data_IF_632159752284
#
_entry.id   IF_632159752284
#
_cell.length_a   1.000
_cell.length_b   1.000
_cell.length_c   1.000
_cell.angle_alpha   90.00
_cell.angle_beta   90.00
_cell.angle_gamma   90.00
#
_symmetry.space_group_name_H-M   'P 1'
#
loop_
_entity.id
_entity.type
_entity.pdbx_description
1 polymer ?
#
# COMPACT_ATOMS: atom_id res chain seq x y z
N UNK A 1 -82.73 -11.64 -65.91
CA UNK A 1 -81.79 -12.66 -64.80
C UNK A 1 -80.83 -13.07 -64.50
N UNK A 2 -80.48 -12.59 -63.66
CA UNK A 2 -78.72 -12.57 -62.77
C UNK A 2 -78.07 -13.63 -63.06
N UNK A 3 -77.07 -14.07 -63.73
CA UNK A 3 -76.46 -15.15 -63.35
C UNK A 3 -75.18 -15.15 -62.49
N UNK A 4 -75.43 -15.26 -61.30
CA UNK A 4 -74.61 -15.15 -60.06
C UNK A 4 -73.18 -16.28 -59.85
N UNK A 5 -72.29 -16.11 -60.42
CA UNK A 5 -70.84 -17.04 -60.29
C UNK A 5 -70.74 -18.05 -59.23
N UNK A 6 -70.65 -19.08 -58.76
CA UNK A 6 -70.34 -19.59 -57.19
C UNK A 6 -69.06 -19.14 -57.08
N UNK A 7 -68.50 -18.55 -55.71
CA UNK A 7 -67.33 -17.93 -55.24
C UNK A 7 -66.60 -19.24 -54.51
N UNK A 8 -65.99 -19.79 -55.08
CA UNK A 8 -65.50 -20.94 -53.85
C UNK A 8 -64.12 -20.40 -52.64
N UNK A 9 -64.65 -20.57 -51.73
CA UNK A 9 -64.03 -20.38 -50.17
C UNK A 9 -63.13 -21.23 -49.98
N UNK A 10 -62.38 -22.15 -51.09
CA UNK A 10 -61.53 -23.23 -50.82
C UNK A 10 -60.05 -22.09 -50.98
N UNK A 11 -60.15 -21.74 -51.50
CA UNK A 11 -58.84 -20.80 -52.66
C UNK A 11 -58.61 -19.76 -51.52
N UNK A 12 -59.57 -19.18 -50.45
CA UNK A 12 -59.37 -18.16 -49.21
C UNK A 12 -58.36 -19.24 -48.19
N UNK A 13 -59.05 -20.31 -47.82
CA UNK A 13 -58.24 -20.71 -46.50
C UNK A 13 -56.87 -21.70 -47.16
N UNK A 14 -56.45 -21.73 -48.15
CA UNK A 14 -55.20 -22.59 -48.87
C UNK A 14 -54.60 -20.72 -48.61
N UNK A 15 -54.43 -19.61 -49.13
CA UNK A 15 -54.37 -18.49 -49.15
C UNK A 15 -53.91 -18.24 -47.58
N UNK A 16 -54.36 -18.21 -46.77
CA UNK A 16 -54.55 -18.14 -45.31
C UNK A 16 -53.85 -19.07 -44.86
N UNK A 17 -53.92 -20.57 -45.13
CA UNK A 17 -52.94 -21.77 -44.90
C UNK A 17 -51.32 -21.17 -45.03
N UNK A 18 -50.79 -20.61 -46.37
CA UNK A 18 -49.80 -20.25 -46.70
C UNK A 18 -48.97 -19.17 -46.16
N UNK A 19 -49.90 -17.93 -45.47
CA UNK A 19 -49.53 -16.83 -44.77
C UNK A 19 -49.06 -16.99 -43.47
N UNK A 20 -50.24 -18.18 -43.34
CA UNK A 20 -49.65 -18.30 -41.33
C UNK A 20 -47.99 -19.49 -41.51
N UNK A 21 -48.22 -20.21 -42.54
CA UNK A 21 -46.75 -20.87 -42.67
C UNK A 21 -45.52 -19.65 -42.71
N UNK A 22 -45.61 -19.15 -44.00
CA UNK A 22 -44.65 -17.84 -44.16
C UNK A 22 -44.60 -17.06 -42.65
N UNK A 23 -45.20 -16.79 -41.78
CA UNK A 23 -44.99 -16.53 -41.18
C UNK A 23 -44.23 -16.86 -40.01
N UNK A 24 -44.64 -18.15 -39.58
CA UNK A 24 -44.25 -19.06 -38.37
C UNK A 24 -42.64 -19.77 -39.24
N UNK A 25 -42.66 -19.92 -40.38
CA UNK A 25 -40.41 -20.26 -41.02
C UNK A 25 -40.03 -18.63 -40.83
N UNK A 26 -40.79 -17.45 -40.70
CA UNK A 26 -39.75 -16.44 -40.58
C UNK A 26 -39.82 -15.78 -38.98
N UNK A 27 -40.75 -16.65 -38.16
CA UNK A 27 -40.75 -16.01 -36.98
C UNK A 27 -39.81 -17.05 -36.33
N UNK A 28 -39.23 -18.70 -36.62
CA UNK A 28 -38.66 -19.41 -36.22
C UNK A 28 -36.92 -19.28 -36.86
N UNK A 29 -36.67 -18.84 -37.63
CA UNK A 29 -35.77 -18.51 -38.56
C UNK A 29 -35.11 -17.51 -37.83
N UNK A 30 -35.68 -16.42 -37.71
CA UNK A 30 -35.28 -14.93 -36.94
C UNK A 30 -34.92 -15.54 -35.26
N UNK A 31 -35.89 -16.52 -34.65
CA UNK A 31 -36.06 -16.84 -33.55
C UNK A 31 -34.45 -18.02 -32.89
N UNK A 32 -33.96 -18.44 -34.06
CA UNK A 32 -33.11 -19.54 -34.25
C UNK A 32 -31.66 -18.59 -34.68
N UNK A 33 -31.62 -17.40 -35.24
CA UNK A 33 -30.63 -16.55 -35.21
C UNK A 33 -30.92 -15.80 -34.18
N UNK A 34 -31.52 -15.55 -33.50
CA UNK A 34 -31.26 -14.43 -32.39
C UNK A 34 -31.07 -15.43 -31.14
N UNK A 35 -31.56 -16.74 -31.01
CA UNK A 35 -30.64 -17.88 -30.00
C UNK A 35 -29.28 -18.04 -30.28
N UNK A 36 -28.85 -18.61 -31.55
CA UNK A 36 -27.50 -18.46 -31.76
C UNK A 36 -26.39 -17.10 -31.62
N UNK A 37 -27.24 -16.33 -31.97
CA UNK A 37 -26.08 -15.11 -31.64
C UNK A 37 -26.28 -14.93 -30.06
N UNK A 38 -27.08 -15.07 -29.27
CA UNK A 38 -26.87 -15.04 -27.75
C UNK A 38 -25.92 -16.09 -27.51
N UNK A 39 -26.13 -17.37 -28.13
CA UNK A 39 -24.98 -18.70 -27.84
C UNK A 39 -23.51 -18.01 -27.63
N UNK A 40 -23.79 -17.23 -28.81
CA UNK A 40 -22.18 -16.71 -29.27
C UNK A 40 -21.83 -15.74 -28.39
N UNK A 41 -22.20 -14.93 -28.01
CA UNK A 41 -22.29 -13.83 -27.34
C UNK A 41 -22.21 -14.09 -25.80
N UNK A 42 -22.67 -14.85 -25.13
CA UNK A 42 -22.33 -15.71 -23.45
C UNK A 42 -21.41 -16.22 -24.21
N UNK A 43 -20.64 -16.74 -25.22
CA UNK A 43 -19.27 -17.72 -25.28
C UNK A 43 -18.46 -16.72 -25.11
N UNK A 44 -18.34 -15.58 -25.82
CA UNK A 44 -17.30 -14.96 -26.45
C UNK A 44 -17.24 -13.85 -24.86
N UNK A 45 -18.06 -13.37 -24.34
CA UNK A 45 -18.22 -12.91 -22.70
C UNK A 45 -17.26 -13.73 -21.66
N UNK A 46 -17.97 -15.22 -21.52
CA UNK A 46 -17.04 -16.07 -20.68
C UNK A 46 -16.14 -16.20 -21.33
N UNK A 47 -15.21 -16.52 -22.36
CA UNK A 47 -13.85 -16.56 -22.43
C UNK A 47 -13.51 -15.22 -23.14
N UNK A 48 -14.02 -13.93 -22.57
CA UNK A 48 -13.03 -12.72 -22.50
C UNK A 48 -13.17 -12.46 -20.92
N UNK A 49 -13.62 -13.00 -20.30
CA UNK A 49 -13.45 -12.96 -18.87
C UNK A 49 -12.44 -13.91 -18.45
N UNK A 50 -12.35 -15.02 -18.71
CA UNK A 50 -11.34 -16.12 -19.04
C UNK A 50 -9.94 -15.64 -19.59
N UNK A 51 -9.77 -14.86 -20.71
CA UNK A 51 -8.76 -14.10 -21.28
C UNK A 51 -8.25 -12.88 -20.20
N UNK A 52 -9.30 -12.65 -19.61
CA UNK A 52 -8.60 -10.93 -18.53
C UNK A 52 -7.98 -12.00 -17.25
N UNK A 53 -8.15 -13.18 -16.71
CA UNK A 53 -7.81 -13.85 -15.51
C UNK A 53 -6.36 -14.37 -15.95
N UNK A 54 -6.43 -15.03 -17.55
CA UNK A 54 -4.99 -15.11 -18.14
C UNK A 54 -3.89 -14.35 -17.76
N UNK A 55 -4.35 -13.00 -18.10
CA UNK A 55 -3.53 -11.72 -18.66
C UNK A 55 -2.85 -11.64 -17.33
N UNK A 56 -4.12 -11.66 -16.26
CA UNK A 56 -3.25 -11.22 -14.58
C UNK A 56 -2.53 -11.85 -14.06
N UNK A 57 -2.77 -13.36 -14.30
CA UNK A 57 -2.06 -14.38 -14.05
C UNK A 57 -0.47 -14.42 -14.41
N UNK A 58 -0.13 -14.15 -15.64
CA UNK A 58 0.91 -13.90 -16.33
C UNK A 58 1.63 -12.30 -15.57
N UNK A 59 0.83 -11.42 -15.81
CA UNK A 59 1.30 -10.34 -15.14
C UNK A 59 1.76 -10.37 -13.38
N UNK A 60 1.60 -10.89 -12.26
CA UNK A 60 1.16 -11.19 -11.60
C UNK A 60 2.51 -12.27 -11.28
N UNK A 61 2.96 -13.15 -11.91
CA UNK A 61 4.43 -13.50 -11.63
C UNK A 61 5.37 -12.97 -12.20
N UNK A 62 4.85 -11.67 -13.32
CA UNK A 62 6.22 -11.01 -13.27
C UNK A 62 6.27 -9.85 -12.26
N UNK A 63 5.53 -9.79 -11.63
CA UNK A 63 5.78 -9.17 -10.38
C UNK A 63 6.28 -9.56 -9.42
N UNK A 64 5.90 -10.86 -8.54
CA UNK A 64 6.38 -12.00 -8.36
C UNK A 64 7.90 -12.01 -8.71
N UNK A 65 8.22 -11.98 -10.17
CA UNK A 65 9.78 -12.07 -10.47
C UNK A 65 10.58 -11.12 -10.19
N UNK A 66 9.48 -10.16 -9.93
CA UNK A 66 10.72 -8.80 -9.20
C UNK A 66 10.75 -9.10 -7.74
N UNK A 67 10.11 -9.51 -6.93
CA UNK A 67 10.16 -9.42 -5.69
C UNK A 67 10.58 -10.55 -5.14
N UNK A 68 10.94 -11.34 -6.48
CA UNK A 68 11.76 -12.81 -5.69
C UNK A 68 13.08 -12.51 -6.02
N UNK A 69 13.40 -11.62 -7.43
CA UNK A 69 14.51 -11.28 -7.63
C UNK A 69 15.39 -10.53 -6.15
N UNK A 70 14.61 -9.72 -5.81
CA UNK A 70 14.97 -8.61 -4.57
C UNK A 70 15.65 -9.63 -3.30
N UNK A 71 14.65 -10.84 -2.95
CA UNK A 71 14.92 -11.50 -1.72
C UNK A 71 16.02 -12.98 -2.39
N UNK A 72 16.15 -13.28 -3.28
CA UNK A 72 17.01 -14.21 -4.21
C UNK A 72 17.78 -14.01 -5.11
N UNK A 73 17.83 -13.21 -5.52
CA UNK A 73 18.09 -12.91 -6.77
C UNK A 73 18.09 -14.00 -8.08
N UNK A 74 17.24 -14.79 -7.99
CA UNK A 74 16.29 -15.34 -9.15
C UNK A 74 15.30 -15.66 -9.91
N UNK A 75 14.84 -14.13 -9.72
CA UNK A 75 13.35 -14.06 -10.12
C UNK A 75 13.17 -14.50 -11.40
N UNK A 76 14.26 -13.78 -12.14
CA UNK A 76 14.05 -13.94 -13.68
C UNK A 76 14.63 -14.92 -14.50
N UNK A 77 14.81 -16.30 -13.69
CA UNK A 77 15.66 -17.42 -14.39
C UNK A 77 14.99 -18.13 -15.06
N UNK A 78 13.26 -18.26 -15.23
CA UNK A 78 12.75 -19.08 -15.97
C UNK A 78 11.63 -17.64 -16.99
N UNK A 79 12.64 -16.56 -17.25
CA UNK A 79 12.52 -15.96 -18.15
C UNK A 79 13.61 -15.68 -19.33
N UNK A 80 13.21 -15.45 -20.39
CA UNK A 80 13.84 -15.07 -21.87
C UNK A 80 14.16 -13.75 -21.38
N UNK A 81 15.34 -13.48 -21.02
CA UNK A 81 16.70 -11.80 -20.65
C UNK A 81 17.63 -11.72 -21.79
N UNK A 82 17.27 -12.16 -22.99
CA UNK A 82 18.63 -12.00 -24.12
C UNK A 82 18.23 -10.64 -24.26
N UNK A 83 17.04 -9.77 -24.25
CA UNK A 83 17.31 -8.44 -24.62
C UNK A 83 17.91 -7.78 -23.49
N UNK A 84 18.29 -8.23 -22.71
CA UNK A 84 19.20 -7.23 -21.45
C UNK A 84 18.47 -6.83 -20.19
N UNK A 85 18.20 -5.89 -20.65
CA UNK A 85 17.48 -5.00 -19.02
C UNK A 85 15.71 -5.34 -19.42
N UNK A 86 15.55 -5.64 -20.32
CA UNK A 86 14.20 -6.22 -20.61
C UNK A 86 13.70 -7.97 -20.58
N UNK A 87 12.94 -8.34 -19.97
CA UNK A 87 12.30 -9.85 -19.82
C UNK A 87 10.85 -10.16 -20.19
N UNK A 88 10.67 -11.17 -21.02
CA UNK A 88 9.76 -11.93 -22.03
C UNK A 88 9.86 -13.06 -21.38
N UNK A 89 8.38 -13.08 -21.29
CA UNK A 89 8.25 -15.16 -21.46
C UNK A 89 6.53 -15.67 -21.54
N UNK A 90 6.63 -16.38 -22.27
CA UNK A 90 5.15 -17.42 -22.81
C UNK A 90 5.11 -18.42 -21.78
N UNK A 91 4.15 -18.00 -21.24
CA UNK A 91 3.39 -19.44 -20.55
C UNK A 91 2.79 -20.12 -21.14
N UNK A 92 2.47 -21.59 -20.59
CA UNK A 92 2.46 -22.55 -21.70
C UNK A 92 1.11 -22.43 -22.11
N UNK A 93 0.42 -23.63 -22.86
CA UNK A 93 -0.87 -23.42 -23.30
C UNK A 93 -1.81 -24.17 -22.34
N UNK A 94 -2.64 -23.57 -22.33
CA UNK A 94 -4.00 -23.35 -21.20
C UNK A 94 -5.36 -24.25 -22.30
N UNK A 95 -6.00 -25.62 -21.49
CA UNK A 95 -6.83 -26.23 -22.17
C UNK A 95 -8.26 -26.05 -21.50
N UNK A 96 -9.26 -25.66 -22.27
CA UNK A 96 -10.62 -25.14 -21.82
C UNK A 96 -11.28 -26.53 -22.00
N UNK A 97 -11.07 -27.43 -23.00
CA UNK A 97 -11.95 -28.59 -23.48
C UNK A 97 -12.23 -27.79 -24.72
N UNK A 98 -13.01 -28.72 -26.25
CA UNK A 98 -13.95 -28.58 -26.72
C UNK A 98 -13.02 -28.07 -27.70
N UNK A 99 -11.77 -28.17 -27.80
CA UNK A 99 -10.53 -27.23 -28.97
C UNK A 99 -10.82 -26.00 -28.67
N UNK A 100 -10.71 -25.48 -27.58
CA UNK A 100 -10.59 -24.06 -26.95
C UNK A 100 -9.33 -24.09 -26.25
N UNK A 101 -8.49 -23.25 -26.85
CA UNK A 101 -6.55 -22.98 -25.93
C UNK A 101 -6.97 -21.72 -25.68
N UNK A 102 -6.06 -21.49 -24.38
CA UNK A 102 -5.84 -20.18 -23.79
C UNK A 102 -4.11 -20.34 -23.48
N UNK A 103 -3.04 -19.30 -24.36
CA UNK A 103 -1.95 -18.60 -23.91
C UNK A 103 -1.24 -17.04 -23.19
N UNK A 104 -0.59 -17.19 -22.52
CA UNK A 104 -0.04 -15.45 -22.31
C UNK A 104 0.97 -15.30 -22.32
N UNK A 105 1.43 -13.86 -22.59
CA UNK A 105 3.13 -13.65 -23.61
C UNK A 105 3.35 -12.72 -22.63
N UNK A 106 3.86 -11.91 -21.32
CA UNK A 106 4.43 -10.87 -20.61
C UNK A 106 5.78 -10.71 -21.44
N UNK A 107 5.75 -9.01 -21.14
CA UNK A 107 7.01 -8.26 -21.51
C UNK A 107 7.26 -7.35 -20.00
N UNK A 108 8.30 -7.27 -20.00
CA UNK A 108 9.15 -6.23 -19.01
C UNK A 108 9.88 -5.64 -19.50
N UNK A 109 10.20 -4.25 -19.45
CA UNK A 109 10.91 -3.39 -19.74
C UNK A 109 12.28 -3.27 -19.11
N UNK A 110 11.89 -3.24 -17.78
CA UNK A 110 13.49 -2.73 -17.23
C UNK A 110 13.35 -3.72 -15.90
N UNK A 111 13.66 -4.90 -15.75
CA UNK A 111 14.10 -6.08 -14.55
C UNK A 111 14.83 -5.54 -13.44
N UNK A 112 16.00 -4.91 -13.75
CA UNK A 112 16.45 -4.20 -12.73
C UNK A 112 16.29 -3.56 -11.82
N UNK A 113 15.27 -2.68 -12.46
CA UNK A 113 14.64 -1.57 -11.42
C UNK A 113 15.47 -0.25 -11.40
N UNK A 114 16.26 -0.29 -12.23
CA UNK A 114 17.10 1.00 -12.17
C UNK A 114 16.13 2.18 -12.29
N UNK A 115 15.66 2.28 -13.33
CA UNK A 115 14.36 3.23 -13.66
C UNK A 115 13.39 3.10 -12.61
N UNK A 116 13.18 4.72 -12.13
CA UNK A 116 12.21 4.63 -11.48
C UNK A 116 10.62 4.15 -11.27
N UNK A 117 10.24 3.47 -12.45
CA UNK A 117 9.22 2.90 -13.26
C UNK A 117 9.12 2.18 -14.14
N UNK A 118 9.14 0.92 -13.38
CA UNK A 118 9.03 -0.52 -14.41
C UNK A 118 8.30 -0.82 -14.76
N UNK A 119 7.87 -0.68 -16.11
CA UNK A 119 6.28 -1.25 -17.01
C UNK A 119 6.34 -2.85 -17.49
N UNK A 120 5.20 -3.33 -17.01
CA UNK A 120 4.54 -4.63 -17.66
C UNK A 120 3.89 -4.67 -18.80
N UNK A 121 3.77 -5.34 -19.62
CA UNK A 121 2.42 -5.08 -20.18
C UNK A 121 2.32 -6.91 -20.41
N UNK A 122 0.97 -7.70 -20.24
CA UNK A 122 0.55 -8.62 -20.67
C UNK A 122 -0.64 -8.68 -21.30
N UNK A 123 -0.31 -9.62 -22.58
CA UNK A 123 -1.46 -9.88 -23.69
C UNK A 123 -1.69 -11.63 -23.50
N UNK A 124 -3.00 -11.53 -23.56
CA UNK A 124 -3.70 -13.04 -23.37
C UNK A 124 -4.25 -13.05 -24.89
N UNK A 125 -4.04 -14.80 -25.11
CA UNK A 125 -4.91 -14.99 -26.42
C UNK A 125 -5.68 -16.34 -26.07
N UNK A 126 -7.12 -15.83 -26.33
CA UNK A 126 -8.15 -17.36 -26.01
C UNK A 126 -8.52 -17.55 -27.57
N UNK A 127 -8.39 -19.04 -28.02
CA UNK A 127 -8.28 -19.14 -29.41
C UNK A 127 -9.29 -20.33 -29.45
N UNK A 128 -10.65 -19.93 -30.11
CA UNK A 128 -11.84 -20.64 -30.38
C UNK A 128 -11.92 -21.63 -31.70
N UNK A 129 -12.38 -22.76 -31.35
CA UNK A 129 -12.91 -23.06 -32.74
C UNK A 129 -13.14 -22.97 -33.56
N UNK A 130 -14.02 -22.01 -33.46
CA UNK A 130 -14.92 -21.32 -34.70
C UNK A 130 -14.86 -19.52 -34.13
N UNK A 131 -15.01 -18.84 -35.02
CA UNK A 131 -14.51 -17.40 -34.66
C UNK A 131 -13.22 -17.19 -34.63
N UNK A 132 -13.21 -15.35 -34.78
CA UNK A 132 -11.67 -14.56 -34.16
C UNK A 132 -11.55 -14.92 -32.97
N UNK A 133 -9.92 -14.83 -32.62
CA UNK A 133 -9.61 -15.22 -31.07
C UNK A 133 -10.02 -14.12 -30.28
N UNK A 134 -10.35 -14.28 -29.22
CA UNK A 134 -9.84 -13.51 -28.01
C UNK A 134 -8.83 -12.90 -27.45
N UNK A 135 -8.50 -11.77 -27.31
CA UNK A 135 -6.90 -10.99 -27.14
C UNK A 135 -7.40 -9.82 -25.73
N UNK A 136 -6.86 -10.54 -25.12
CA UNK A 136 -6.91 -8.88 -23.92
C UNK A 136 -5.48 -8.46 -23.15
N UNK A 137 -5.05 -6.79 -23.15
CA UNK A 137 -4.20 -6.70 -22.71
C UNK A 137 -3.85 -5.51 -21.95
N UNK A 138 -3.22 -5.49 -20.79
CA UNK A 138 -2.64 -4.80 -19.64
C UNK A 138 -1.60 -4.52 -19.46
N UNK A 139 -1.62 -3.01 -19.21
CA UNK A 139 -0.28 -2.97 -18.53
C UNK A 139 -0.37 -2.40 -17.50
N UNK A 140 0.89 -2.62 -16.69
CA UNK A 140 0.79 -2.29 -15.16
C UNK A 140 2.15 -1.35 -14.96
N UNK A 141 1.99 -0.42 -14.49
CA UNK A 141 3.38 0.18 -14.19
C UNK A 141 3.95 0.26 -12.20
N UNK A 142 4.89 -0.52 -12.26
CA UNK A 142 5.22 -0.54 -10.87
C UNK A 142 6.24 0.69 -10.06
N UNK A 143 6.46 0.46 -8.88
CA UNK A 143 7.26 1.26 -8.22
C UNK A 143 8.14 0.80 -6.99
N UNK A 144 8.87 1.24 -6.24
CA UNK A 144 8.94 0.56 -4.65
C UNK A 144 8.16 1.05 -3.87
N UNK A 145 7.52 0.30 -3.19
CA UNK A 145 6.72 0.76 -1.80
C UNK A 145 7.46 0.65 -0.58
N UNK A 146 7.55 2.32 0.21
CA UNK A 146 8.24 1.82 1.74
C UNK A 146 7.04 1.90 2.43
N UNK A 147 7.50 1.36 3.66
CA UNK A 147 6.84 1.03 5.09
C UNK A 147 6.48 2.40 5.34
N UNK A 148 7.45 3.87 4.96
CA UNK A 148 7.13 4.64 5.81
C UNK A 148 6.84 6.13 4.38
N UNK A 149 6.33 5.88 3.64
CA UNK A 149 6.19 6.28 2.56
C UNK A 149 5.11 7.59 2.69
N UNK A 150 4.56 7.94 3.77
CA UNK A 150 4.02 8.75 4.38
C UNK A 150 4.11 8.83 5.66
N UNK A 151 3.50 10.26 6.60
CA UNK A 151 4.11 10.15 7.66
C UNK A 151 3.45 9.45 8.60
N UNK A 152 1.61 9.65 8.58
CA UNK A 152 0.84 9.08 10.08
C UNK A 152 0.45 7.69 9.29
N UNK A 153 0.39 6.77 9.10
CA UNK A 153 -0.27 5.86 8.43
C UNK A 153 -1.08 4.93 9.80
N UNK A 154 -2.31 4.85 9.72
CA UNK A 154 -3.16 4.04 10.70
C UNK A 154 -4.03 3.15 9.49
N UNK A 155 -4.21 2.29 10.53
CA UNK A 155 -4.47 0.99 9.95
C UNK A 155 -6.13 1.79 10.13
N UNK A 156 -6.70 1.61 11.66
CA UNK A 156 -7.91 2.11 11.90
C UNK A 156 -8.53 3.27 11.77
N UNK A 157 -7.80 4.20 12.74
CA UNK A 157 -8.06 5.78 13.09
C UNK A 157 -6.89 6.51 13.34
N UNK A 158 -6.89 7.91 12.78
CA UNK A 158 -6.42 8.80 13.56
C UNK A 158 -6.65 9.67 14.20
N UNK A 159 -6.67 10.01 15.27
CA UNK A 159 -7.29 11.34 16.38
C UNK A 159 -6.21 12.07 16.86
N UNK A 160 -6.15 13.33 16.41
CA UNK A 160 -5.46 14.09 16.73
C UNK A 160 -6.13 15.32 18.52
N UNK A 161 -5.83 15.25 19.48
CA UNK A 161 -6.54 15.78 20.50
C UNK A 161 -5.59 17.22 20.85
N UNK A 162 -5.56 17.85 20.58
CA UNK A 162 -4.73 18.85 21.07
C UNK A 162 -5.89 20.63 20.34
N UNK A 163 -4.90 21.64 20.56
CA UNK A 163 -5.69 22.84 19.97
C UNK A 163 -4.48 23.50 19.03
N UNK A 164 -3.18 22.51 19.25
CA UNK A 164 -1.93 22.89 18.11
C UNK A 164 -1.37 22.21 17.76
N UNK A 165 -1.94 20.98 17.30
CA UNK A 165 -0.73 19.80 16.81
C UNK A 165 -1.17 20.15 15.15
N UNK A 166 0.20 20.48 15.11
CA UNK A 166 0.49 20.46 13.47
C UNK A 166 1.18 18.99 12.84
N UNK A 167 0.88 19.20 11.10
CA UNK A 167 1.75 17.90 10.75
C UNK A 167 2.12 18.72 9.47
N UNK A 168 3.12 18.49 9.08
CA UNK A 168 4.22 19.17 7.69
C UNK A 168 5.30 18.35 7.56
N UNK A 169 6.32 18.49 6.56
CA UNK A 169 7.13 17.60 6.57
C UNK A 169 8.33 18.35 5.83
N UNK A 170 9.70 17.51 5.72
CA UNK A 170 11.01 17.97 5.32
C UNK A 170 11.92 17.37 4.80
N UNK A 171 12.84 17.52 4.07
CA UNK A 171 13.59 16.01 3.51
C UNK A 171 15.04 16.45 4.15
N UNK A 172 15.01 15.02 5.16
CA UNK A 172 16.45 15.37 5.91
C UNK A 172 17.83 14.42 5.05
N UNK A 173 17.67 14.12 3.83
CA UNK A 173 18.46 13.82 2.96
C UNK A 173 18.28 14.66 1.27
N UNK A 174 18.32 15.53 1.27
CA UNK A 174 17.94 15.87 0.03
C UNK A 174 18.96 15.33 -1.49
N UNK A 175 19.73 14.93 -1.44
CA UNK A 175 20.73 14.43 -2.17
C UNK A 175 20.03 12.86 -2.93
N UNK A 176 19.42 12.30 -1.42
CA UNK A 176 19.24 11.13 -1.48
C UNK A 176 20.80 9.67 -1.09
N UNK A 177 21.58 10.51 -1.34
CA UNK A 177 23.00 9.63 -0.72
C UNK A 177 23.69 10.18 0.59
N UNK A 178 22.58 10.46 1.20
CA UNK A 178 23.68 10.58 2.93
C UNK A 178 25.10 11.68 2.95
N UNK A 179 24.91 12.02 1.63
CA UNK A 179 26.23 13.21 1.99
C UNK A 179 25.71 14.41 2.36
N UNK A 180 24.74 14.58 2.37
CA UNK A 180 24.24 16.03 2.71
C UNK A 180 22.93 15.93 4.21
N UNK A 181 23.05 15.89 5.04
CA UNK A 181 21.95 15.81 5.99
C UNK A 181 21.38 17.35 6.56
N UNK A 182 19.91 17.06 6.50
CA UNK A 182 19.63 18.99 7.16
C UNK A 182 18.80 18.16 8.20
N UNK A 183 19.44 18.47 9.47
CA UNK A 183 17.57 18.61 10.18
C UNK A 183 16.65 19.44 10.53
N UNK A 184 15.65 18.96 10.92
CA UNK A 184 14.13 19.71 10.80
C UNK A 184 14.45 21.21 11.60
N UNK A 185 14.31 22.13 10.87
CA UNK A 185 13.65 23.48 11.12
C UNK A 185 12.46 24.22 10.46
N UNK A 186 11.88 25.26 10.89
CA UNK A 186 11.04 25.89 10.02
C UNK A 186 11.27 26.44 9.34
N UNK A 187 12.43 26.57 8.49
CA UNK A 187 12.98 27.46 7.72
C UNK A 187 13.23 26.59 6.20
N UNK A 188 13.41 24.93 6.81
CA UNK A 188 12.87 23.79 5.40
C UNK A 188 11.82 23.03 5.57
N UNK A 189 10.44 23.41 6.46
CA UNK A 189 9.69 23.03 6.28
C UNK A 189 8.84 22.78 4.83
N UNK A 190 7.95 22.03 4.34
CA UNK A 190 7.39 21.69 3.25
C UNK A 190 5.58 21.12 3.43
N UNK A 191 5.17 21.52 2.50
CA UNK A 191 3.57 20.79 2.66
C UNK A 191 3.54 19.42 2.57
N UNK A 192 4.55 18.61 2.59
CA UNK A 192 3.85 17.44 1.92
C UNK A 192 3.71 16.45 3.30
N UNK A 193 3.25 16.95 4.27
CA UNK A 193 3.13 16.57 5.61
C UNK A 193 1.58 15.53 5.31
N UNK A 194 1.93 14.52 5.64
CA UNK A 194 0.89 13.35 5.08
C UNK A 194 0.23 12.66 6.32
N UNK A 195 -0.97 12.13 6.18
CA UNK A 195 -1.69 11.05 7.30
C UNK A 195 -2.78 10.35 5.91
N UNK A 196 -2.82 8.97 6.50
CA UNK A 196 -3.88 8.12 5.88
C UNK A 196 -4.31 6.99 6.77
N UNK A 197 -5.33 6.45 6.56
CA UNK A 197 -6.39 5.42 7.40
C UNK A 197 -6.77 4.55 6.31
N UNK A 198 -6.52 3.43 6.54
CA UNK A 198 -6.52 2.09 5.67
C UNK A 198 -8.31 1.50 5.40
N UNK A 199 -8.62 1.33 6.94
CA UNK A 199 -9.58 0.48 6.65
C UNK A 199 -11.19 1.34 6.40
N UNK A 200 -12.45 0.54 5.50
CA UNK A 200 -13.16 1.26 4.89
C UNK A 200 -14.06 2.01 5.82
N UNK A 201 -13.99 1.33 7.20
CA UNK A 201 -14.72 2.42 8.50
C UNK A 201 -13.93 2.99 8.89
N UNK A 202 -12.69 3.06 8.87
CA UNK A 202 -11.73 4.22 9.32
C UNK A 202 -12.20 5.80 9.72
N UNK A 203 -11.72 6.13 10.39
CA UNK A 203 -11.78 7.93 10.48
C UNK A 203 -10.66 8.48 10.79
N UNK A 204 -10.21 9.55 10.37
CA UNK A 204 -9.43 10.37 10.63
C UNK A 204 -10.13 11.91 11.52
N UNK A 205 -9.81 12.07 12.21
CA UNK A 205 -10.42 12.88 13.24
C UNK A 205 -9.26 14.56 13.24
N UNK A 206 -8.84 15.10 12.60
CA UNK A 206 -8.01 16.04 12.65
C UNK A 206 -8.16 17.37 13.57
N UNK A 207 -9.60 17.37 14.07
CA UNK A 207 -10.03 18.17 15.07
C UNK A 207 -9.63 19.98 15.00
N UNK A 208 -8.65 19.78 15.82
CA UNK A 208 -7.94 21.54 15.81
C UNK A 208 -6.69 21.55 14.91
N UNK A 209 -6.22 20.52 14.10
CA UNK A 209 -4.98 20.53 13.67
C UNK A 209 -4.74 21.13 12.82
N UNK A 210 -3.59 21.61 12.44
CA UNK A 210 -3.30 22.30 10.82
C UNK A 210 -2.49 20.54 10.62
N UNK A 211 -3.28 20.40 9.05
CA UNK A 211 -2.42 19.44 8.58
C UNK A 211 -1.94 20.04 7.64
N UNK A 212 -0.44 20.85 7.24
CA UNK A 212 0.07 21.34 5.78
C UNK A 212 0.45 19.94 4.49
N UNK A 213 -0.64 19.06 3.77
CA UNK A 213 -0.26 18.30 2.90
C UNK A 213 -1.75 17.61 2.75
N UNK A 214 -1.88 16.11 2.71
CA UNK A 214 -2.53 15.21 2.29
C UNK A 214 -3.18 14.34 3.34
N UNK A 215 -4.49 14.09 3.06
CA UNK A 215 -5.58 13.45 4.19
C UNK A 215 -5.81 11.97 3.42
N UNK A 216 -5.45 11.16 3.63
CA UNK A 216 -6.26 9.83 2.89
C UNK A 216 -6.74 9.27 3.86
N UNK A 217 -8.23 8.69 3.24
CA UNK A 217 -9.14 7.59 4.09
C UNK A 217 -9.71 6.02 3.03
N UNK A 218 -9.36 4.84 3.46
CA UNK A 218 -9.49 3.92 2.87
C UNK A 218 -11.51 3.74 2.44
N UNK A 219 -11.98 4.50 3.66
CA UNK A 219 -13.55 4.86 3.10
C UNK A 219 -13.95 5.28 2.41
N UNK A 220 -14.88 5.33 1.57
CA UNK A 220 -15.81 6.03 0.42
C UNK A 220 -16.28 7.43 0.70
N UNK A 221 -16.06 7.66 1.66
CA UNK A 221 -16.75 9.27 2.13
C UNK A 221 -15.39 10.10 2.30
N UNK A 222 -15.21 11.51 2.28
CA UNK A 222 -14.55 12.50 2.86
C UNK A 222 -15.67 12.88 4.13
N UNK A 223 -16.58 12.54 4.29
CA UNK A 223 -16.83 12.83 5.92
C UNK A 223 -15.79 11.78 7.18
N UNK A 224 -15.36 10.79 6.93
CA UNK A 224 -14.67 10.33 7.60
C UNK A 224 -13.22 10.62 8.20
N UNK A 225 -12.79 12.55 7.16
CA UNK A 225 -12.17 13.10 7.49
C UNK A 225 -12.74 14.41 7.93
N UNK A 226 -12.56 13.99 9.82
CA UNK A 226 -13.46 15.26 10.42
C UNK A 226 -12.25 16.27 10.61
N UNK A 227 -12.94 17.76 10.49
CA UNK A 227 -12.21 18.67 10.35
C UNK A 227 -12.64 19.93 11.42
N UNK A 228 -12.49 19.80 12.51
CA UNK A 228 -12.78 21.21 13.74
C UNK A 228 -12.89 22.54 13.19
N UNK A 229 -13.23 23.34 14.21
CA UNK A 229 -13.30 24.97 14.20
C UNK A 229 -12.40 25.32 13.84
N UNK A 230 -11.04 25.05 14.13
CA UNK A 230 -9.82 25.76 13.62
C UNK A 230 -8.68 25.05 13.13
N UNK A 231 -9.07 23.31 12.56
CA UNK A 231 -8.23 22.41 11.59
C UNK A 231 -8.18 22.97 10.60
N UNK A 232 -7.50 22.71 9.46
CA UNK A 232 -7.22 22.36 8.21
C UNK A 232 -6.89 21.08 7.65
N UNK A 233 -6.84 20.75 6.24
CA UNK A 233 -6.09 19.87 5.42
C UNK A 233 -5.51 20.99 4.24
N UNK A 234 -4.60 20.90 3.58
CA UNK A 234 -4.06 21.64 2.82
C UNK A 234 -2.71 22.29 2.53
N UNK A 235 -2.36 22.99 1.12
CA UNK A 235 -1.06 23.42 1.51
C UNK A 235 -0.54 24.63 2.14
N UNK A 236 0.16 25.33 2.35
CA UNK A 236 0.25 26.41 3.15
C UNK A 236 -0.47 27.58 2.54
N UNK A 237 -1.06 27.96 3.95
CA UNK A 237 -1.85 28.89 3.05
C UNK A 237 -3.64 28.90 3.86
N UNK A 238 -3.79 27.87 3.39
CA UNK A 238 -5.07 27.11 3.85
C UNK A 238 -5.77 27.52 4.80
N UNK A 239 -7.11 28.47 4.90
CA UNK A 239 -7.39 28.86 5.84
C UNK A 239 -8.15 27.88 6.73
N UNK A 240 -8.22 28.12 8.61
CA UNK A 240 -8.84 27.41 9.14
C UNK A 240 -10.44 27.04 8.68
N UNK A 241 -10.59 25.77 9.30
CA UNK A 241 -11.92 25.04 8.92
C UNK A 241 -12.39 24.33 7.29
N UNK A 242 -10.93 24.26 6.33
CA UNK A 242 -10.84 23.75 5.26
C UNK A 242 -10.11 23.09 4.94
N UNK A 243 -10.75 21.71 4.64
CA UNK A 243 -10.60 20.79 3.88
C UNK A 243 -10.51 20.64 2.34
N UNK A 244 -9.30 21.02 1.38
CA UNK A 244 -8.49 21.39 0.53
C UNK A 244 -9.16 19.92 -0.47
N UNK A 245 -10.11 19.80 -1.33
CA UNK A 245 -10.38 19.09 -2.55
C UNK A 245 -9.45 17.91 -2.96
N UNK A 246 -8.39 18.92 -3.49
CA UNK A 246 -7.15 18.42 -4.03
C UNK A 246 -5.95 17.88 -3.34
N UNK A 247 -6.45 17.97 -1.85
CA UNK A 247 -5.62 17.20 -0.68
C UNK A 247 -6.20 16.14 -0.11
N UNK A 248 -7.21 16.04 -0.71
CA UNK A 248 -8.06 14.29 0.15
C UNK A 248 -7.99 13.54 -0.61
N UNK A 249 -8.02 12.18 -0.33
CA UNK A 249 -8.65 11.04 -1.56
C UNK A 249 -9.07 10.12 -0.40
N UNK A 250 -10.47 9.22 -0.76
CA UNK A 250 -10.98 8.18 -0.48
C UNK A 250 -10.75 6.82 -0.78
N UNK A 251 -9.85 6.62 -1.63
CA UNK A 251 -9.45 5.35 -2.44
C UNK A 251 -8.03 4.69 -1.80
N UNK A 252 -7.55 5.14 -0.44
CA UNK A 252 -6.33 5.04 0.19
C UNK A 252 -6.22 3.11 0.60
N UNK A 253 -5.42 2.48 -0.23
CA UNK A 253 -5.12 1.30 0.40
C UNK A 253 -3.49 1.25 0.93
N UNK A 254 -3.46 0.57 1.58
CA UNK A 254 -1.93 0.27 1.82
C UNK A 254 -2.19 -1.38 2.52
N UNK A 255 -0.81 -2.18 2.04
CA UNK A 255 -0.94 -3.35 2.75
C UNK A 255 0.38 -3.26 3.93
N UNK A 256 -0.36 -3.29 5.36
CA UNK A 256 0.98 -3.25 5.94
C UNK A 256 0.84 -4.52 6.72
N UNK A 257 2.05 -5.13 6.27
CA UNK A 257 2.13 -6.80 6.81
C UNK A 257 3.22 -6.22 7.96
N UNK A 258 2.68 -7.34 8.79
CA UNK A 258 3.95 -7.75 10.07
C UNK A 258 5.37 -7.89 10.03
N UNK A 259 6.18 -7.30 10.63
CA UNK A 259 7.29 -7.80 10.86
C UNK A 259 7.77 -8.85 11.69
N UNK A 260 9.04 -9.38 11.56
CA UNK A 260 9.46 -10.34 12.35
C UNK A 260 10.76 -9.86 12.88
N UNK A 261 11.43 -10.26 14.16
CA UNK A 261 12.40 -9.76 14.45
C UNK A 261 13.42 -10.50 14.01
N UNK A 262 14.60 -10.54 14.03
CA UNK A 262 15.68 -10.99 13.67
C UNK A 262 16.28 -12.02 14.47
N UNK A 263 16.82 -12.80 13.67
CA UNK A 263 17.26 -14.46 14.96
C UNK A 263 18.40 -14.20 15.08
N UNK A 264 18.62 -14.68 16.25
CA UNK A 264 20.20 -14.35 16.40
C UNK A 264 20.12 -13.19 18.11
N UNK A 265 21.61 -12.85 18.14
CA UNK A 265 21.26 -12.22 19.55
C UNK A 265 22.64 -12.34 20.95
N UNK A 266 23.10 -11.53 21.38
CA UNK A 266 22.98 -11.98 22.53
C UNK A 266 22.29 -11.94 23.98
N UNK A 267 21.62 -12.97 24.64
CA UNK A 267 20.99 -12.85 25.62
C UNK A 267 21.54 -12.02 27.15
N UNK A 268 21.21 -11.15 27.36
CA UNK A 268 21.13 -10.28 28.76
C UNK A 268 20.26 -10.28 29.90
N UNK A 269 20.28 -9.95 30.84
CA UNK A 269 19.44 -10.12 31.64
C UNK A 269 18.62 -8.75 31.58
N UNK A 270 17.59 -8.87 32.24
CA UNK A 270 16.34 -7.32 32.43
C UNK A 270 17.24 -6.40 32.60
N UNK A 271 16.67 -4.94 31.69
CA UNK A 271 17.48 -3.77 32.03
C UNK A 271 16.63 -3.39 33.25
N UNK A 272 17.13 -2.78 34.31
CA UNK A 272 16.74 -2.17 35.64
C UNK A 272 17.60 -1.25 35.99
N UNK A 273 18.98 -0.96 35.17
CA UNK A 273 19.91 0.03 35.95
C UNK A 273 20.27 1.04 34.65
N UNK A 274 21.16 2.23 35.20
CA UNK A 274 21.82 2.86 34.28
C UNK A 274 22.59 1.31 33.60
N UNK A 275 22.22 1.76 32.32
CA UNK A 275 23.00 0.27 31.40
C UNK A 275 23.73 1.44 29.92
N UNK A 276 25.11 0.91 29.65
CA UNK A 276 25.78 1.36 28.27
C UNK A 276 25.48 0.18 27.44
N UNK A 277 24.53 0.50 26.39
CA UNK A 277 25.14 -0.67 25.09
C UNK A 277 25.75 0.04 23.73
N UNK A 278 26.88 -0.80 23.66
CA UNK A 278 27.77 -0.77 22.83
C UNK A 278 27.21 -0.98 21.74
N UNK A 279 28.00 -1.31 20.08
CA UNK A 279 26.85 -1.85 18.95
C UNK A 279 26.90 -3.60 19.11
N UNK A 280 25.79 -4.10 18.44
CA UNK A 280 25.28 -5.59 18.61
C UNK A 280 23.76 -5.47 18.94
N UNK A 281 23.75 -7.09 18.73
CA UNK A 281 21.82 -7.65 18.54
C UNK A 281 21.56 -7.77 19.85
N UNK A 282 20.92 -7.59 20.96
CA UNK A 282 20.84 -7.80 21.99
C UNK A 282 19.46 -8.31 22.58
N UNK A 283 19.16 -9.61 23.04
CA UNK A 283 18.17 -10.18 23.47
C UNK A 283 17.13 -10.10 24.91
N UNK A 284 16.55 -9.14 25.26
CA UNK A 284 16.44 -8.23 27.07
C UNK A 284 14.83 -9.01 27.39
N UNK A 285 14.70 -9.69 28.21
CA UNK A 285 13.63 -9.65 28.62
C UNK A 285 12.49 -8.52 28.84
N UNK A 286 13.06 -7.57 29.79
CA UNK A 286 12.46 -6.40 29.54
C UNK A 286 13.17 -5.47 29.83
N UNK A 287 13.03 -4.22 29.46
CA UNK A 287 13.51 -2.43 30.47
C UNK A 287 12.98 -1.80 31.25
N UNK A 288 13.34 -1.77 32.15
CA UNK A 288 12.07 -1.42 33.34
C UNK A 288 13.08 -0.12 34.20
N UNK A 289 13.04 1.09 33.57
CA UNK A 289 13.88 2.38 34.35
C UNK A 289 12.65 3.20 35.09
N UNK A 290 13.65 3.46 36.32
CA UNK A 290 12.85 5.01 36.94
C UNK A 290 13.81 5.38 37.32
N UNK A 291 13.22 6.74 38.12
CA UNK A 291 14.03 7.48 39.16
C UNK A 291 15.57 8.28 37.64
N UNK A 292 16.60 8.72 38.25
CA UNK A 292 17.47 8.94 37.57
C UNK A 292 18.02 7.91 36.20
N UNK A 293 18.14 6.60 36.45
CA UNK A 293 18.12 5.66 35.50
C UNK A 293 18.40 5.95 34.02
N UNK A 294 19.32 5.86 33.08
CA UNK A 294 19.50 5.96 31.71
C UNK A 294 19.58 4.71 30.93
N UNK A 295 19.50 4.05 30.14
CA UNK A 295 19.65 3.48 28.94
C UNK A 295 20.98 4.29 27.85
N UNK A 296 21.60 4.27 27.76
CA UNK A 296 22.77 4.58 27.16
C UNK A 296 23.34 3.92 25.55
N UNK A 297 23.25 4.67 24.34
CA UNK A 297 23.25 3.69 23.42
C UNK A 297 24.51 4.40 22.72
N UNK A 298 25.48 3.76 22.44
CA UNK A 298 26.91 4.58 21.93
C UNK A 298 27.29 3.41 20.96
N UNK A 299 26.66 2.79 20.47
CA UNK A 299 26.78 2.21 18.72
C UNK A 299 25.67 2.10 18.07
N UNK A 300 25.82 0.96 17.21
CA UNK A 300 24.87 0.33 16.37
C UNK A 300 24.41 -0.83 17.10
N UNK A 301 22.78 -0.63 17.87
CA UNK A 301 22.24 -1.28 18.61
C UNK A 301 20.82 -1.56 18.19
N UNK A 302 20.56 -3.14 18.49
CA UNK A 302 19.31 -3.82 17.79
C UNK A 302 19.04 -4.84 19.38
N UNK A 303 18.14 -4.09 19.63
CA UNK A 303 17.25 -4.70 21.30
C UNK A 303 16.02 -5.55 20.63
N UNK A 304 15.83 -6.51 20.79
CA UNK A 304 14.84 -7.40 20.88
C UNK A 304 14.17 -8.05 21.88
N UNK A 305 13.36 -7.53 21.99
CA UNK A 305 12.54 -7.55 23.25
C UNK A 305 12.18 -9.06 23.50
N UNK A 306 12.07 -10.21 24.78
CA UNK A 306 11.50 -11.11 24.68
C UNK A 306 10.20 -11.15 25.43
N UNK A 307 10.15 -10.52 26.30
CA UNK A 307 8.67 -10.29 26.95
C UNK A 307 7.56 -10.81 25.39
N UNK A 308 6.75 -11.44 25.88
CA UNK A 308 5.53 -11.63 25.18
C UNK A 308 4.61 -10.30 24.81
N UNK A 309 3.33 -10.77 23.96
CA UNK A 309 2.35 -10.12 23.52
C UNK A 309 1.19 -9.87 25.10
N UNK A 310 0.67 -8.51 25.39
CA UNK A 310 -0.03 -8.38 26.78
C UNK A 310 1.26 -8.72 27.88
N UNK A 311 2.12 -7.63 28.16
CA UNK A 311 3.27 -7.72 28.80
C UNK A 311 3.93 -6.60 28.94
N UNK A 312 4.30 -6.15 29.70
CA UNK A 312 4.98 -4.71 29.88
C UNK A 312 6.74 -4.75 29.44
N UNK A 313 6.99 -5.11 27.85
CA UNK A 313 8.37 -4.83 27.64
C UNK A 313 9.20 -3.74 28.00
N UNK A 314 8.41 -2.65 27.62
CA UNK A 314 9.43 -1.53 27.86
C UNK A 314 8.61 -0.35 29.08
N UNK A 315 9.24 -0.28 30.07
CA UNK A 315 8.61 0.88 31.41
C UNK A 315 9.44 1.64 31.20
N UNK A 316 9.55 2.64 31.28
CA UNK A 316 10.45 4.12 31.56
C UNK A 316 9.59 5.76 32.38
N UNK A 317 9.91 6.07 33.05
CA UNK A 317 9.19 6.71 34.36
C UNK A 317 10.23 7.77 34.73
N UNK A 318 9.12 8.68 35.47
CA UNK A 318 10.36 10.06 36.33
C UNK A 318 11.08 10.39 35.79
N UNK A 319 12.31 10.36 35.97
CA UNK A 319 13.59 10.64 35.59
C UNK A 319 14.32 9.87 34.50
N UNK A 320 13.97 9.26 34.00
CA UNK A 320 14.54 7.78 33.33
C UNK A 320 14.53 8.56 32.43
N UNK A 321 15.63 7.52 30.99
CA UNK A 321 15.39 8.25 29.71
C UNK A 321 16.22 6.74 28.68
N UNK A 322 15.86 7.17 27.30
CA UNK A 322 16.61 6.37 26.65
C UNK A 322 17.55 7.63 26.09
N UNK A 323 19.20 7.66 25.90
CA UNK A 323 19.87 8.36 25.09
C UNK A 323 20.85 7.81 24.07
N UNK A 324 20.64 8.21 22.52
CA UNK A 324 21.44 7.87 21.64
C UNK A 324 22.87 8.98 21.55
N UNK A 325 23.76 8.26 21.78
CA UNK A 325 25.24 9.11 20.93
C UNK A 325 24.97 9.64 20.03
N UNK A 326 25.87 10.60 19.20
CA UNK A 326 26.00 11.13 18.00
C UNK A 326 26.16 10.25 17.12
N UNK A 327 25.91 9.72 16.12
CA UNK A 327 26.36 9.16 15.37
C UNK A 327 25.54 7.37 15.71
N UNK A 328 25.21 6.67 17.06
CA UNK A 328 24.65 6.03 17.55
C UNK A 328 22.91 5.60 16.60
N UNK A 329 23.22 4.20 16.20
CA UNK A 329 21.67 4.00 15.95
C UNK A 329 21.29 2.73 17.52
N UNK A 330 19.93 2.79 17.42
CA UNK A 330 18.82 1.76 18.12
C UNK A 330 17.70 1.62 17.33
N UNK A 331 17.73 0.19 17.20
CA UNK A 331 16.51 -0.39 16.84
C UNK A 331 15.70 -1.61 17.48
N UNK A 332 14.31 -1.60 18.04
CA UNK A 332 14.03 -1.78 19.22
C UNK A 332 12.83 -2.74 18.01
N UNK A 333 12.72 -4.09 18.40
CA UNK A 333 11.79 -5.16 18.07
C UNK A 333 10.83 -5.75 19.40
N UNK A 334 10.01 -5.92 19.06
CA UNK A 334 8.79 -6.33 20.78
C UNK A 334 7.59 -6.39 20.43
N UNK A 335 6.99 -7.22 20.94
CA UNK A 335 5.77 -7.73 20.61
C UNK A 335 4.82 -7.24 22.20
N UNK A 336 5.30 -6.79 22.89
CA UNK A 336 5.13 -6.64 24.49
C UNK A 336 4.97 -5.06 24.03
N UNK A 337 4.12 -4.85 25.51
CA UNK A 337 3.49 -3.25 25.45
C UNK A 337 5.34 -2.47 25.77
N UNK A 338 5.24 -1.10 25.05
CA UNK A 338 6.04 -0.25 25.02
C UNK A 338 5.60 1.37 25.69
N UNK A 339 6.00 1.89 26.97
CA UNK A 339 5.98 3.00 27.69
C UNK A 339 6.93 3.50 28.14
N UNK A 340 7.37 4.78 26.84
CA UNK A 340 8.65 5.52 26.80
C UNK A 340 7.92 6.62 27.32
N UNK A 341 7.86 7.19 28.87
CA UNK A 341 7.81 8.21 29.34
C UNK A 341 8.59 9.04 30.32
N UNK A 342 8.72 10.02 31.19
CA UNK A 342 9.99 10.24 31.57
C UNK A 342 10.89 11.26 30.92
N UNK A 343 11.92 11.42 31.07
CA UNK A 343 12.90 12.24 30.33
C UNK A 343 13.17 11.30 29.22
N UNK A 344 12.07 10.50 28.77
CA UNK A 344 11.35 9.96 26.96
C UNK A 344 12.96 9.55 26.77
N UNK A 345 12.96 9.77 24.92
CA UNK A 345 13.83 9.22 24.19
C UNK A 345 14.55 10.45 23.52
N UNK A 346 15.76 10.59 23.98
CA UNK A 346 16.89 11.69 23.51
C UNK A 346 17.53 10.96 22.28
N UNK A 347 17.22 11.43 20.85
CA UNK A 347 17.98 10.98 19.52
C UNK A 347 18.62 12.60 19.25
N UNK A 348 19.40 12.75 18.96
CA UNK A 348 20.34 14.18 18.94
C UNK A 348 21.25 13.97 17.49
N UNK A 349 20.90 12.53 16.44
CA UNK A 349 20.63 12.59 15.60
C UNK A 349 19.94 13.06 14.37
N UNK A 350 20.23 13.90 13.54
CA UNK A 350 19.14 14.56 12.35
C UNK A 350 18.45 13.82 11.75
N UNK A 351 18.52 12.57 11.35
CA UNK A 351 18.23 11.43 10.78
C UNK A 351 17.65 10.78 11.83
N UNK A 352 15.55 10.97 11.40
CA UNK A 352 14.87 9.99 12.69
C UNK A 352 15.20 8.37 12.53
N UNK A 353 16.02 7.82 11.03
CA UNK A 353 16.01 6.78 10.99
C UNK A 353 16.98 5.88 12.09
N UNK A 354 17.62 6.66 12.47
CA UNK A 354 18.65 6.40 13.50
C UNK A 354 17.91 5.54 15.26
N UNK A 355 16.66 5.92 14.98
CA UNK A 355 15.48 5.51 16.53
C UNK A 355 14.69 4.51 15.31
N UNK A 356 13.91 3.49 15.67
CA UNK A 356 13.12 2.52 15.14
C UNK A 356 12.93 1.63 16.15
N UNK A 357 11.64 1.33 16.31
CA UNK A 357 10.47 0.74 16.89
C UNK A 357 9.49 0.06 16.14
N UNK A 358 9.95 -1.15 15.90
CA UNK A 358 9.37 -2.40 15.12
C UNK A 358 8.10 -2.98 16.17
N UNK A 359 6.97 -2.88 15.85
CA UNK A 359 5.99 -3.77 16.58
C UNK A 359 5.13 -5.17 15.98
N UNK A 360 6.23 -6.40 16.59
CA UNK A 360 6.25 -7.77 16.10
C UNK A 360 4.89 -8.38 16.49
N UNK A 361 3.82 -7.75 17.23
CA UNK A 361 2.65 -8.18 17.88
C UNK A 361 2.13 -9.00 16.42
N UNK A 362 2.10 -9.89 16.60
CA UNK A 362 0.54 -11.12 15.54
C UNK A 362 -0.51 -11.58 16.50
N UNK A 363 -0.33 -11.26 17.60
CA UNK A 363 -1.51 -11.50 18.63
C UNK A 363 -3.15 -10.93 17.80
N UNK A 364 -3.63 -11.29 18.82
CA UNK A 364 -5.33 -10.26 18.47
C UNK A 364 -5.06 -9.49 19.88
N UNK A 365 -4.08 -9.45 20.52
CA UNK A 365 -3.85 -8.53 22.02
C UNK A 365 -3.58 -7.49 21.37
N UNK A 366 -4.15 -6.28 21.71
CA UNK A 366 -3.90 -5.34 21.04
C UNK A 366 -2.34 -4.70 22.09
N UNK A 367 -1.29 -4.46 21.19
CA UNK A 367 -0.17 -3.80 21.50
C UNK A 367 -0.29 -2.32 22.49
N UNK A 368 -0.03 -2.00 23.13
CA UNK A 368 0.26 -0.54 23.82
C UNK A 368 1.32 0.11 23.15
N UNK A 369 1.56 0.99 22.63
CA UNK A 369 2.78 1.54 22.53
C UNK A 369 2.87 3.42 22.71
N UNK A 370 3.27 4.18 23.70
CA UNK A 370 3.24 5.15 24.22
C UNK A 370 4.81 5.61 24.36
N UNK A 371 4.96 6.97 23.07
CA UNK A 371 6.62 7.23 23.30
C UNK A 371 6.16 8.65 23.57
N UNK A 372 7.02 9.05 24.55
CA UNK A 372 7.17 10.89 24.68
C UNK A 372 9.04 10.79 24.53
N UNK A 373 8.91 12.18 23.84
CA UNK A 373 10.35 12.65 23.87
C UNK A 373 10.83 13.61 24.76
N UNK A 374 12.24 13.67 24.75
CA UNK A 374 12.68 15.00 25.91
C UNK A 374 12.39 15.85 24.97
N UNK A 375 11.52 16.77 24.51
CA UNK A 375 11.44 18.28 24.16
C UNK A 375 11.11 17.71 22.34
N UNK A 376 12.27 16.45 21.75
CA UNK A 376 11.88 16.59 20.32
C UNK A 376 11.54 14.99 20.53
N UNK A 377 11.34 14.36 20.21
CA UNK A 377 10.84 13.01 19.30
C UNK A 377 11.10 12.95 18.00
N UNK A 378 12.59 12.33 17.93
CA UNK A 378 12.95 11.92 16.48
C UNK A 378 13.43 10.40 16.37
N UNK A 379 12.58 9.69 15.50
CA UNK A 379 12.14 8.67 14.96
C UNK A 379 11.42 7.82 14.28
N UNK A 380 11.17 6.71 14.14
CA UNK A 380 10.09 5.73 13.51
C UNK A 380 9.59 4.86 14.23
N UNK A 381 8.01 4.40 13.79
CA UNK A 381 7.65 3.35 14.43
C UNK A 381 6.73 2.75 13.51
N UNK A 382 6.87 1.87 13.39
CA UNK A 382 6.11 0.65 12.15
C UNK A 382 5.58 -0.70 13.74
N UNK A 383 4.11 -0.44 13.51
CA UNK A 383 3.61 -1.46 14.74
C UNK A 383 2.08 -1.38 14.24
N UNK A 384 1.63 -1.86 13.14
CA UNK A 384 0.63 -2.18 12.63
C UNK A 384 -0.69 -3.15 13.25
N UNK A 385 -0.31 -3.58 14.62
CA UNK A 385 -1.29 -4.35 15.14
C UNK A 385 -0.87 -3.78 16.70
N UNK A 386 -0.75 -2.42 16.69
CA UNK A 386 -0.60 -1.75 18.35
C UNK A 386 -1.46 -0.47 18.05
N UNK A 387 -1.75 0.24 19.27
CA UNK A 387 -2.15 1.49 19.61
C UNK A 387 -1.11 2.32 19.68
N UNK A 388 -1.03 3.66 19.40
CA UNK A 388 -0.04 4.06 19.35
C UNK A 388 -0.70 5.68 19.59
N UNK A 389 0.39 5.78 20.96
CA UNK A 389 0.25 7.32 21.30
C UNK A 389 1.05 7.93 21.53
N UNK A 390 1.22 9.12 20.36
CA UNK A 390 2.44 10.18 20.49
C UNK A 390 1.86 11.52 21.62
N UNK A 391 2.85 11.84 22.52
CA UNK A 391 2.60 12.38 23.59
C UNK A 391 3.69 13.58 23.32
N UNK A 392 3.45 14.42 22.63
CA UNK A 392 4.34 15.64 22.10
C UNK A 392 3.64 16.92 23.06
N UNK A 393 4.67 17.58 23.25
CA UNK A 393 4.55 19.80 23.71
C UNK A 393 5.60 20.15 22.92
N UNK A 394 6.37 19.15 21.82
CA UNK A 394 7.43 19.80 20.65
C UNK A 394 7.39 19.10 19.59
N UNK A 395 8.62 19.15 19.54
CA UNK A 395 8.44 18.29 17.25
C UNK A 395 8.85 17.15 18.03
N UNK A 396 8.10 15.96 16.80
CA UNK A 396 8.02 15.35 16.63
C UNK A 396 8.41 15.20 15.25
N UNK A 397 9.65 14.39 15.01
CA UNK A 397 10.11 14.02 13.38
C UNK A 397 10.15 12.42 12.84
N UNK A 398 9.41 12.48 12.15
CA UNK A 398 9.79 10.94 11.07
C UNK A 398 8.43 10.34 10.67
N UNK A 399 8.34 9.11 10.69
CA UNK A 399 7.20 8.31 10.26
C UNK A 399 6.63 7.31 11.05
N UNK A 400 5.31 7.19 11.21
CA UNK A 400 4.59 6.16 11.95
C UNK A 400 3.55 5.31 11.60
N UNK A 401 3.71 3.96 11.94
CA UNK A 401 2.82 2.86 11.28
C UNK A 401 1.92 2.30 12.44
N UNK A 402 0.45 2.41 12.43
CA UNK A 402 0.22 1.69 14.14
C UNK A 402 -1.15 1.29 13.34
N UNK A 403 -1.93 0.53 14.15
CA UNK A 403 -3.22 0.00 13.82
C UNK A 403 -4.31 1.38 14.19
N UNK A 404 -4.08 1.56 15.68
CA UNK A 404 -4.55 3.23 15.60
C UNK A 404 -3.31 4.21 16.23
N UNK A 405 -4.14 5.65 15.54
CA UNK A 405 -2.91 6.98 16.33
C UNK A 405 -3.70 7.69 16.92
N UNK A 406 -2.74 8.09 18.16
CA UNK A 406 -3.41 9.10 18.52
C UNK A 406 -2.49 10.23 19.07
N UNK A 407 -2.28 11.27 18.40
CA UNK A 407 -1.33 12.51 18.77
C UNK A 407 -2.52 13.59 19.65
N UNK A 408 -1.94 13.35 21.16
CA UNK A 408 -1.95 14.15 22.12
C UNK A 408 -0.59 15.42 22.46
N UNK A 409 -1.67 16.56 22.85
CA UNK A 409 -1.09 17.56 23.06
C UNK A 409 -0.62 18.43 21.89
N UNK A 410 0.47 19.53 22.00
CA UNK A 410 0.24 20.25 21.45
C UNK A 410 1.67 19.84 20.49
N UNK A 411 1.69 18.65 20.10
CA UNK A 411 2.77 17.74 19.71
C UNK A 411 2.56 18.75 17.57
N UNK A 412 4.37 18.97 16.89
CA UNK A 412 4.38 19.38 15.83
C UNK A 412 4.77 18.15 15.61
N UNK A 413 3.84 17.79 14.55
CA UNK A 413 4.59 16.73 13.64
C UNK A 413 5.38 16.76 12.16
N UNK A 414 6.38 16.10 12.14
CA UNK A 414 6.87 16.50 10.83
C UNK A 414 7.58 15.00 9.64
N UNK A 415 6.89 15.26 9.26
CA UNK A 415 7.20 13.37 8.41
C UNK A 415 8.29 14.02 7.67
N UNK A 416 9.94 13.26 7.13
CA UNK A 416 11.21 13.16 6.37
C UNK A 416 10.25 12.34 5.36
N UNK A 417 10.73 12.79 4.47
CA UNK A 417 10.33 12.86 2.87
C UNK A 417 11.65 11.92 2.74
N UNK A 418 12.75 12.14 2.96
CA UNK A 418 13.75 10.63 2.80
C UNK A 418 13.21 9.53 3.00
N UNK A 419 12.23 9.40 4.01
CA UNK A 419 11.72 8.19 3.96
C UNK A 419 10.97 7.37 2.95
N UNK A 420 10.83 8.06 2.24
CA UNK A 420 10.59 7.32 0.72
C UNK A 420 10.71 6.21 0.33
N UNK A 421 11.87 6.76 0.26
CA UNK A 421 13.41 5.98 0.11
C UNK A 421 13.95 5.28 1.51
N UNK A 422 13.30 4.63 2.43
CA UNK A 422 13.82 4.10 3.42
C UNK A 422 14.76 3.21 3.35
N UNK A 423 14.40 1.95 2.45
CA UNK A 423 14.97 1.02 2.47
C UNK A 423 15.07 0.31 0.49
N UNK A 424 16.57 0.20 0.61
CA UNK A 424 17.17 -0.05 -1.22
C UNK A 424 16.11 -1.31 -1.35
N UNK A 425 15.92 -2.49 -0.47
CA UNK A 425 15.01 -3.73 0.00
C UNK A 425 13.71 -3.67 -0.40
N UNK A 426 12.80 -2.17 -0.94
CA UNK A 426 11.55 -1.90 -0.74
C UNK A 426 10.35 -2.88 -1.86
N UNK A 427 9.91 -3.65 -1.53
CA UNK A 427 9.08 -4.47 -2.39
C UNK A 427 8.65 -3.58 -3.35
N UNK A 428 8.09 -4.02 -4.87
CA UNK A 428 7.57 -3.50 -5.99
C UNK A 428 6.21 -3.70 -5.31
N UNK A 429 5.27 -2.61 -6.23
CA UNK A 429 3.84 -2.97 -6.01
C UNK A 429 3.10 -2.03 -7.25
N UNK A 430 1.91 -2.19 -8.04
CA UNK A 430 1.74 -1.81 -8.43
C UNK A 430 0.99 -0.06 -8.75
N UNK A 431 1.16 0.54 -9.07
CA UNK A 431 0.92 2.20 -9.21
C UNK A 431 0.03 2.48 -10.21
N UNK A 432 -0.37 1.75 -11.41
CA UNK A 432 -0.89 2.01 -12.31
C UNK A 432 -1.63 0.84 -12.88
N UNK A 433 -2.47 0.53 -13.26
CA UNK A 433 -3.58 -0.53 -13.93
C UNK A 433 -3.96 0.25 -14.81
N UNK A 434 -3.98 -0.50 -16.13
CA UNK A 434 -4.84 -0.38 -17.69
C UNK A 434 -4.86 -1.15 -18.69
N UNK A 435 -6.15 -1.41 -18.99
CA UNK A 435 -6.81 -2.31 -19.91
C UNK A 435 -6.42 -1.41 -21.50
N UNK A 436 -5.98 -2.31 -22.28
CA UNK A 436 -5.14 -1.33 -23.54
C UNK A 436 -6.96 -2.03 -25.01
N UNK A 437 -7.83 -1.25 -24.48
CA UNK A 437 -9.18 -1.54 -25.00
C UNK A 437 -9.00 -1.19 -26.57
N UNK A 438 -8.35 0.09 -26.90
CA UNK A 438 -7.87 0.31 -28.25
C UNK A 438 -6.86 -0.08 -29.07
N UNK A 439 -6.79 0.32 -30.46
CA UNK A 439 -6.08 -0.75 -31.50
C UNK A 439 -4.97 0.30 -31.82
N UNK A 440 -4.90 1.54 -30.78
CA UNK A 440 -3.28 2.47 -31.04
C UNK A 440 -2.86 2.28 -29.91
N UNK A 441 -3.54 1.70 -28.72
CA UNK A 441 -2.92 1.72 -27.59
C UNK A 441 -1.83 0.13 -27.65
N UNK A 442 -2.74 -0.54 -28.67
CA UNK A 442 -2.12 -1.95 -28.76
C UNK A 442 -1.02 -2.47 -29.47
N UNK A 443 -0.58 -0.79 -30.32
CA UNK A 443 -0.08 -0.66 -31.21
C UNK A 443 1.30 -0.64 -31.18
N UNK A 444 1.31 0.37 -29.57
CA UNK A 444 2.46 0.66 -29.67
C UNK A 444 3.18 -0.30 -28.55
N UNK A 445 2.66 -1.56 -28.56
CA UNK A 445 3.34 -2.75 -27.48
C UNK A 445 3.49 -3.95 -28.70
N UNK A 446 2.50 -3.88 -29.65
CA UNK A 446 2.57 -4.73 -31.04
C UNK A 446 3.63 -5.56 -31.35
N UNK A 447 5.08 -4.91 -31.40
CA UNK A 447 6.72 -5.10 -31.46
C UNK A 447 7.31 -5.36 -30.27
N UNK A 448 7.01 -6.15 -29.09
CA UNK A 448 7.50 -7.08 -28.25
C UNK A 448 6.57 -8.22 -27.73
N UNK A 449 6.06 -8.67 -29.05
CA UNK A 449 4.71 -10.01 -28.51
C UNK A 449 5.11 -10.98 -30.22
#
# INVERSE_FOLDING_TARGET
MNNRIPHSDRGAVLIVAMLLSAVIAVSLGTYINLSLNSVRLADRTFYANAAMNLVEMGIEEAMWSYNEDRTSGNGWTAWDTSAGNSAYNKFGTYNYGGNVTGAVQVFVTDRTGLGASPLIIGKSTITLPKGAPIVKWIEITLSKRSKFALGLVAKDSITFSGNNATVDSWNSDPNGDGSVIVPYSGGVANDAGSIGSVDVTSTISVNNADIWGTAAVGGSSLSAIGVGPNGRVGPFGTPARTLDPNSVSTDFTANLEPVTAPSGGTAIAAINNTTNLGGGTWRIPSISLSGPKQLNITGDVIIVITAGAGTSGISIAGNAGINLAAGASLTIYTEADVSIAGNGLLNPNARPQTFQLWGTSTSGIAQDIKIAGNGTLSGLCYAPNADLTINGNGDVCGSFVADTIKVTGNAAFHYDESLEDFDTDNPYGITKWRELTTAADRAAYAGYF
#
